data_IF_696215200453
#
_entry.id   IF_696215200453
#
_cell.length_a   1.000
_cell.length_b   1.000
_cell.length_c   1.000
_cell.angle_alpha   90.00
_cell.angle_beta   90.00
_cell.angle_gamma   90.00
#
_symmetry.space_group_name_H-M   'P 1'
#
loop_
_entity.id
_entity.type
_entity.pdbx_description
1 polymer ?
#
# COMPACT_ATOMS: atom_id res chain seq x y z
N UNK A 1 -0.46 -9.95 8.99
CA UNK A 1 -0.26 -8.57 9.47
C UNK A 1 -1.61 -7.26 9.25
N UNK A 2 -2.56 -7.29 8.80
CA UNK A 2 -3.77 -7.06 9.12
C UNK A 2 -4.18 -6.39 10.43
N UNK A 3 -3.79 -7.81 11.41
CA UNK A 3 -4.44 -7.21 13.21
C UNK A 3 -3.22 -6.14 13.30
N UNK A 4 -1.98 -6.02 12.94
CA UNK A 4 -0.79 -4.66 13.83
C UNK A 4 -0.98 -3.72 12.74
N UNK A 5 -1.45 -3.55 11.93
CA UNK A 5 -2.24 -2.61 11.39
C UNK A 5 -3.63 -2.33 12.18
N UNK A 6 -4.20 -2.67 12.21
CA UNK A 6 -5.34 -2.44 13.40
C UNK A 6 -4.99 -1.69 14.27
N UNK A 7 -3.87 -2.63 15.33
CA UNK A 7 -3.12 -1.48 16.37
C UNK A 7 -2.96 -0.19 15.86
N UNK A 8 -2.09 -0.48 14.78
CA UNK A 8 -1.56 1.14 14.59
C UNK A 8 -2.26 2.30 13.70
N UNK A 9 -3.88 2.11 13.47
CA UNK A 9 -4.46 3.00 13.18
C UNK A 9 -4.07 3.24 11.55
N UNK A 10 -3.42 2.44 10.76
CA UNK A 10 -2.83 2.63 9.34
C UNK A 10 -3.96 1.45 8.23
N UNK A 11 -5.05 2.48 8.58
CA UNK A 11 -6.73 1.68 7.68
C UNK A 11 -5.83 1.36 6.61
N UNK A 12 -5.37 1.98 5.82
CA UNK A 12 -4.56 2.21 4.23
C UNK A 12 -3.98 0.65 3.59
N UNK A 13 -2.94 0.13 4.77
CA UNK A 13 -1.93 -1.28 5.27
C UNK A 13 -2.50 -2.10 5.28
N UNK A 14 -4.06 -1.87 6.10
CA UNK A 14 -4.86 -3.35 6.20
C UNK A 14 -5.18 -3.77 4.69
N UNK A 15 -5.37 -2.95 3.56
CA UNK A 15 -5.79 -3.28 2.19
C UNK A 15 -4.90 -4.02 1.44
N UNK A 16 -3.85 -4.76 2.12
CA UNK A 16 -2.65 -5.30 1.33
C UNK A 16 -2.74 -6.88 2.22
N UNK A 17 -3.07 -7.12 3.32
CA UNK A 17 -3.48 -7.93 3.68
C UNK A 17 -4.57 -9.28 2.72
N UNK A 18 -5.56 -8.16 2.07
CA UNK A 18 -6.44 -8.06 1.17
C UNK A 18 -6.06 -9.09 -0.14
N UNK A 19 -4.51 -7.98 -0.84
CA UNK A 19 -4.04 -8.61 -1.95
C UNK A 19 -3.34 -9.99 -1.91
N UNK A 20 -3.45 -10.66 -0.49
CA UNK A 20 -2.94 -11.96 -0.29
C UNK A 20 -3.89 -12.88 -0.55
N UNK A 21 -5.01 -12.50 -0.49
CA UNK A 21 -6.12 -13.38 -1.12
C UNK A 21 -6.80 -13.49 -2.74
N UNK A 22 -5.80 -12.58 -3.11
CA UNK A 22 -6.38 -12.71 -4.40
C UNK A 22 -5.21 -13.90 -5.42
N UNK A 23 -4.45 -14.39 -4.68
CA UNK A 23 -3.44 -15.80 -5.83
C UNK A 23 -4.42 -16.48 -5.53
N UNK A 24 -5.54 -16.64 -4.69
CA UNK A 24 -6.34 -17.95 -4.77
C UNK A 24 -7.80 -18.01 -5.54
N UNK A 25 -8.16 -16.52 -6.41
CA UNK A 25 -8.81 -16.01 -6.93
C UNK A 25 -8.69 -16.73 -8.56
N UNK A 26 -7.46 -17.01 -9.01
CA UNK A 26 -7.43 -17.87 -10.36
C UNK A 26 -7.73 -19.09 -10.24
N UNK A 27 -8.07 -19.94 -9.23
CA UNK A 27 -8.49 -21.25 -9.09
C UNK A 27 -10.07 -21.48 -8.93
N UNK A 28 -10.37 -20.27 -8.68
CA UNK A 28 -11.73 -19.87 -8.45
C UNK A 28 -12.75 -19.56 -10.01
N UNK A 29 -11.93 -18.70 -10.45
CA UNK A 29 -12.09 -18.21 -11.98
C UNK A 29 -12.56 -19.55 -12.91
N UNK A 30 -11.40 -20.74 -13.21
CA UNK A 30 -11.73 -21.38 -13.34
C UNK A 30 -13.55 -22.72 -12.88
N UNK A 31 -13.65 -22.82 -11.70
CA UNK A 31 -14.51 -23.16 -11.44
C UNK A 31 -16.21 -22.41 -11.76
N UNK A 32 -16.08 -20.76 -11.72
CA UNK A 32 -16.85 -19.81 -11.70
C UNK A 32 -17.41 -19.52 -13.21
N UNK A 33 -16.92 -20.11 -14.24
CA UNK A 33 -16.59 -19.51 -15.80
C UNK A 33 -18.42 -19.49 -16.28
N UNK A 34 -19.37 -19.62 -15.38
CA UNK A 34 -20.74 -19.39 -16.33
C UNK A 34 -21.62 -18.63 -15.58
N UNK A 35 -21.38 -17.70 -14.63
CA UNK A 35 -22.28 -16.85 -13.86
C UNK A 35 -22.53 -15.55 -14.10
N UNK A 36 -22.86 -14.92 -14.76
CA UNK A 36 -22.41 -13.41 -15.29
C UNK A 36 -22.83 -12.49 -14.34
N UNK A 37 -22.91 -12.29 -13.16
CA UNK A 37 -23.07 -11.57 -11.89
C UNK A 37 -21.56 -11.68 -10.99
N UNK A 38 -21.11 -12.61 -11.37
CA UNK A 38 -19.52 -13.08 -10.48
C UNK A 38 -18.51 -11.99 -10.94
N UNK A 39 -17.78 -11.75 -9.86
CA UNK A 39 -16.62 -10.90 -10.88
C UNK A 39 -15.68 -11.78 -11.52
N UNK A 40 -14.56 -11.35 -12.63
CA UNK A 40 -14.01 -11.86 -13.62
C UNK A 40 -12.74 -12.12 -13.33
N UNK A 41 -12.21 -12.80 -12.63
CA UNK A 41 -10.16 -12.66 -12.32
C UNK A 41 -9.97 -11.53 -11.34
N UNK A 42 -9.05 -11.34 -11.40
CA UNK A 42 -8.33 -10.40 -11.06
C UNK A 42 -8.12 -8.76 -11.28
N UNK A 43 -8.36 -8.71 -12.49
CA UNK A 43 -8.87 -7.61 -13.48
C UNK A 43 -10.17 -6.76 -12.43
N UNK A 44 -11.37 -7.52 -12.21
CA UNK A 44 -12.51 -7.00 -11.54
C UNK A 44 -11.92 -5.89 -10.46
N UNK A 45 -10.93 -6.52 -9.29
CA UNK A 45 -10.25 -5.12 -8.47
C UNK A 45 -9.18 -4.33 -8.90
N UNK A 46 -9.04 -3.98 -10.22
CA UNK A 46 -8.07 -2.83 -10.77
C UNK A 46 -8.32 -1.90 -10.08
N UNK A 47 -9.66 -1.63 -10.11
CA UNK A 47 -9.88 -0.35 -9.82
C UNK A 47 -9.99 0.43 -8.10
N UNK A 48 -9.87 -1.04 -7.48
CA UNK A 48 -9.50 -1.04 -6.59
C UNK A 48 -8.16 -0.88 -5.84
N UNK A 49 -7.70 -1.81 -6.29
CA UNK A 49 -6.11 -1.38 -5.96
C UNK A 49 -5.42 -2.13 -7.26
N UNK A 50 -4.71 -1.29 -8.60
CA UNK A 50 -4.04 -2.01 -9.24
C UNK A 50 -2.51 -3.01 -8.92
N UNK A 51 -2.28 -3.00 -7.77
CA UNK A 51 -1.61 -4.00 -7.30
C UNK A 51 -1.84 -5.39 -7.54
N UNK A 52 -3.37 -5.62 -7.31
CA UNK A 52 -3.91 -7.18 -7.60
C UNK A 52 -3.40 -7.95 -8.43
N UNK A 53 -3.01 -7.46 -9.64
CA UNK A 53 -2.62 -7.94 -11.02
C UNK A 53 -1.30 -7.98 -10.89
N UNK A 54 -0.49 -7.59 -10.26
CA UNK A 54 1.13 -7.96 -9.60
C UNK A 54 1.08 -9.24 -8.80
N UNK A 55 0.07 -8.79 -7.91
CA UNK A 55 0.10 -10.00 -6.69
C UNK A 55 -0.48 -11.60 -7.30
N UNK A 56 -1.50 -11.08 -8.45
CA UNK A 56 -2.00 -12.39 -8.70
C UNK A 56 -1.58 -13.01 -9.52
N UNK A 57 0.00 -13.00 -10.16
CA UNK A 57 1.17 -13.87 -10.14
C UNK A 57 1.49 -14.82 -9.47
N UNK A 58 0.86 -16.02 -8.63
CA UNK A 58 1.51 -16.83 -8.37
C UNK A 58 2.18 -17.61 -9.37
N UNK A 59 3.41 -18.46 -8.94
CA UNK A 59 4.33 -19.25 -9.61
C UNK A 59 3.45 -20.66 -10.29
N UNK A 60 3.12 -21.25 -11.42
CA UNK A 60 2.92 -22.37 -11.67
C UNK A 60 2.85 -23.85 -11.24
N UNK A 61 3.99 -23.56 -10.41
CA UNK A 61 5.01 -24.72 -9.58
C UNK A 61 3.79 -25.24 -7.79
N UNK A 62 2.73 -23.78 -7.63
CA UNK A 62 2.02 -24.09 -6.67
C UNK A 62 0.10 -25.00 -7.42
N UNK A 63 0.51 -24.83 -8.29
CA UNK A 63 -1.04 -25.51 -8.92
C UNK A 63 -0.71 -26.98 -9.46
N UNK A 64 -0.31 -28.10 -8.75
CA UNK A 64 -0.84 -29.27 -8.91
C UNK A 64 -2.00 -29.54 -9.17
N UNK A 65 -2.55 -29.83 -10.48
CA UNK A 65 -4.22 -30.21 -10.14
C UNK A 65 -4.95 -31.53 -9.56
N UNK A 66 -4.00 -32.02 -9.25
CA UNK A 66 -3.93 -33.41 -8.81
C UNK A 66 -4.19 -33.63 -6.57
N UNK A 67 -4.42 -32.26 -6.21
CA UNK A 67 -4.05 -32.59 -4.69
C UNK A 67 -5.78 -31.20 -4.25
N UNK A 68 -6.67 -32.34 -4.17
CA UNK A 68 -7.86 -32.43 -3.70
C UNK A 68 -8.02 -31.69 -2.00
N UNK A 69 -7.63 -29.65 -2.32
CA UNK A 69 -7.41 -29.18 -0.79
C UNK A 69 -7.03 -27.84 -1.53
N UNK A 70 -6.52 -27.38 -2.01
CA UNK A 70 -6.60 -25.83 -2.19
C UNK A 70 -7.50 -24.91 -2.34
N UNK A 71 -8.57 -25.21 -2.83
CA UNK A 71 -9.98 -24.29 -2.82
C UNK A 71 -11.07 -24.92 -1.88
N UNK A 72 -10.91 -25.29 -0.50
CA UNK A 72 -11.73 -25.99 0.64
C UNK A 72 -11.89 -24.70 1.91
N UNK A 73 -11.26 -23.92 1.78
CA UNK A 73 -11.42 -22.77 2.92
C UNK A 73 -13.24 -22.03 3.08
N UNK A 74 -13.42 -22.54 4.01
CA UNK A 74 -15.05 -21.33 4.11
C UNK A 74 -15.10 -19.90 3.47
N UNK A 75 -13.71 -19.52 3.11
CA UNK A 75 -13.63 -17.90 2.52
C UNK A 75 -14.03 -17.82 1.17
N UNK A 76 -14.08 -19.46 0.49
CA UNK A 76 -14.09 -19.99 -1.16
C UNK A 76 -15.35 -19.89 -1.60
N UNK A 77 -16.42 -19.29 -0.89
CA UNK A 77 -17.78 -18.96 -1.17
C UNK A 77 -17.87 -17.78 -1.63
N UNK A 78 -19.33 -17.42 -2.22
CA UNK A 78 -20.02 -16.54 -2.79
C UNK A 78 -20.14 -15.37 -1.68
N UNK A 79 -20.79 -16.17 -0.33
CA UNK A 79 -20.78 -15.59 1.27
C UNK A 79 -19.63 -15.42 1.68
N UNK A 80 -18.44 -16.14 2.08
CA UNK A 80 -17.24 -15.72 1.89
C UNK A 80 -16.38 -14.38 1.30
N UNK A 81 -16.91 -14.34 0.03
CA UNK A 81 -16.63 -13.11 -0.90
C UNK A 81 -16.92 -11.90 -0.55
N UNK A 82 -18.89 -11.61 -0.57
CA UNK A 82 -19.26 -10.81 -0.08
C UNK A 82 -18.75 -10.42 1.28
N UNK A 83 -18.41 -11.12 2.29
CA UNK A 83 -18.13 -11.00 3.43
C UNK A 83 -16.55 -10.36 3.92
N UNK A 84 -15.94 -10.72 2.74
CA UNK A 84 -14.28 -10.44 2.81
C UNK A 84 -15.03 -8.97 2.19
N UNK A 85 -15.37 -8.55 1.15
CA UNK A 85 -15.82 -7.24 0.42
C UNK A 85 -15.92 -5.97 1.42
N UNK A 86 -17.58 -6.80 2.10
CA UNK A 86 -18.02 -6.17 3.13
C UNK A 86 -16.80 -5.06 3.97
N UNK A 87 -15.86 -6.02 4.78
CA UNK A 87 -15.23 -5.43 5.54
C UNK A 87 -13.90 -4.44 4.84
N UNK A 88 -13.72 -4.95 3.58
CA UNK A 88 -12.67 -3.95 2.87
C UNK A 88 -13.45 -2.60 2.68
N UNK A 89 -15.04 -2.72 2.25
CA UNK A 89 -15.77 -1.44 2.08
C UNK A 89 -15.10 -0.67 3.65
N UNK A 90 -15.59 -1.56 4.92
CA UNK A 90 -15.81 -0.99 6.00
C UNK A 90 -14.46 0.02 7.06
N UNK A 91 -13.07 -0.83 6.26
CA UNK A 91 -11.86 -0.28 6.41
C UNK A 91 -11.05 0.67 5.51
N UNK A 92 -11.90 0.44 3.96
CA UNK A 92 -11.50 2.04 3.37
C UNK A 92 -12.49 3.23 4.02
N UNK A 93 -14.19 3.05 4.25
CA UNK A 93 -14.56 3.91 5.31
C UNK A 93 -13.79 4.42 6.52
N UNK A 94 -13.51 3.77 6.96
CA UNK A 94 -12.78 3.97 8.47
C UNK A 94 -11.57 5.14 8.07
N UNK A 95 -10.83 4.76 6.94
CA UNK A 95 -9.83 4.82 6.30
C UNK A 95 -9.53 6.27 5.61
N UNK A 96 -11.22 6.88 5.11
CA UNK A 96 -11.47 8.11 4.72
C UNK A 96 -11.56 7.86 3.70
N UNK A 97 -11.44 6.98 2.79
CA UNK A 97 -11.12 6.30 1.32
C UNK A 97 -12.49 6.18 0.75
N UNK A 98 -13.29 6.86 0.80
CA UNK A 98 -14.86 6.94 0.46
C UNK A 98 -14.69 6.74 -1.44
N UNK A 99 -14.10 6.95 -1.86
CA UNK A 99 -14.34 6.78 -3.34
C UNK A 99 -14.15 5.37 -3.44
N UNK A 100 -13.47 4.76 -2.67
CA UNK A 100 -12.65 3.56 -3.02
C UNK A 100 -14.00 2.33 -2.64
N UNK A 101 -14.54 3.09 -1.72
CA UNK A 101 -15.50 1.94 -0.90
C UNK A 101 -16.69 1.92 -1.83
N UNK A 102 -17.13 2.95 -2.82
CA UNK A 102 -18.06 2.85 -4.13
C UNK A 102 -17.73 2.02 -5.24
N UNK A 103 -16.21 2.11 -5.35
CA UNK A 103 -15.69 0.58 -6.09
C UNK A 103 -15.85 -0.95 -5.68
N UNK A 104 -15.90 -1.09 -4.81
CA UNK A 104 -15.93 -2.03 -3.89
C UNK A 104 -17.49 -1.96 -3.82
N UNK A 105 -18.45 -1.27 -3.47
CA UNK A 105 -20.19 -1.97 -3.71
C UNK A 105 -20.61 -2.28 -5.30
N UNK A 106 -19.61 -1.34 -6.00
CA UNK A 106 -20.41 -2.25 -7.79
C UNK A 106 -19.95 -3.86 -7.75
N UNK A 107 -18.86 -4.14 -7.01
CA UNK A 107 -18.86 -5.27 -7.15
C UNK A 107 -19.79 -6.52 -6.36
N UNK A 108 -19.99 -5.95 -5.44
CA UNK A 108 -21.07 -6.45 -4.32
C UNK A 108 -22.43 -6.40 -4.70
N UNK A 109 -23.01 -5.28 -4.93
CA UNK A 109 -24.70 -5.42 -5.37
C UNK A 109 -24.94 -6.23 -6.53
N UNK A 110 -24.15 -6.38 -8.11
CA UNK A 110 -24.76 -7.65 -8.90
C UNK A 110 -24.97 -8.90 -8.03
N UNK A 111 -24.18 -9.57 -7.44
CA UNK A 111 -24.00 -10.88 -6.38
C UNK A 111 -25.69 -10.49 -5.63
N UNK A 112 -25.68 -9.29 -4.83
CA UNK A 112 -27.12 -9.44 -3.81
C UNK A 112 -27.97 -9.64 -4.53
N UNK A 113 -28.30 -8.63 -6.18
CA UNK A 113 -29.01 -8.47 -7.16
C UNK A 113 -29.46 -10.06 -7.51
N UNK A 114 -28.82 -10.71 -7.85
CA UNK A 114 -28.85 -12.08 -8.84
C UNK A 114 -29.56 -13.33 -7.28
N UNK A 115 -28.99 -12.72 -6.01
CA UNK A 115 -29.88 -13.21 -5.06
C UNK A 115 -31.11 -12.53 -4.68
N UNK A 116 -31.93 -11.61 -5.32
CA UNK A 116 -32.81 -11.01 -4.06
C UNK A 116 -32.80 -10.55 -3.03
N UNK A 117 -31.61 -10.13 -2.36
CA UNK A 117 -31.40 -10.13 -1.10
C UNK A 117 -31.53 -8.54 -0.72
N UNK A 118 -33.23 -8.30 -1.02
CA UNK A 118 -33.29 -6.69 -1.03
C UNK A 118 -32.86 -5.82 0.39
N UNK A 119 -32.65 -6.68 1.22
CA UNK A 119 -32.78 -6.52 2.71
C UNK A 119 -31.24 -5.36 2.83
N UNK A 120 -30.08 -6.68 2.05
CA UNK A 120 -28.90 -6.19 2.25
C UNK A 120 -28.56 -5.41 1.47
N UNK A 121 -29.56 -5.21 -0.13
CA UNK A 121 -29.27 -3.94 -1.19
C UNK A 121 -29.80 -2.77 -0.14
N UNK A 122 -30.63 -2.68 0.19
CA UNK A 122 -31.10 -1.62 1.12
C UNK A 122 -30.11 -1.18 1.98
N UNK A 123 -29.37 -1.98 2.57
CA UNK A 123 -28.22 -1.17 3.86
C UNK A 123 -26.78 -0.91 3.38
N UNK A 124 -26.54 -1.59 1.89
CA UNK A 124 -25.56 -1.67 0.82
C UNK A 124 -25.74 0.17 0.22
N UNK A 125 -26.61 0.22 -0.04
CA UNK A 125 -27.20 1.60 -0.68
C UNK A 125 -27.19 2.89 0.94
N UNK A 126 -27.46 2.80 1.76
CA UNK A 126 -27.33 3.78 3.36
C UNK A 126 -25.87 3.60 3.22
N UNK A 127 -24.78 2.85 3.10
CA UNK A 127 -23.84 2.95 3.19
C UNK A 127 -23.05 3.69 2.00
N UNK A 128 -23.46 3.49 1.33
CA UNK A 128 -22.95 4.24 0.02
C UNK A 128 -23.57 5.92 -0.11
N UNK A 129 -24.54 6.23 0.43
CA UNK A 129 -24.91 7.05 1.03
C UNK A 129 -24.60 8.10 2.07
N UNK A 130 -24.06 7.13 3.52
CA UNK A 130 -23.01 8.13 4.31
C UNK A 130 -21.34 8.30 3.21
N UNK A 131 -21.34 7.24 2.67
CA UNK A 131 -19.73 7.41 1.57
C UNK A 131 -19.76 8.87 1.00
N UNK A 132 -20.95 8.73 0.11
CA UNK A 132 -20.94 10.28 -0.42
C UNK A 132 -21.14 11.72 -0.21
N UNK A 133 -22.01 11.46 1.03
CA UNK A 133 -22.29 12.49 2.12
C UNK A 133 -20.70 12.51 3.08
N UNK A 134 -19.82 11.96 3.05
CA UNK A 134 -19.02 12.39 3.65
C UNK A 134 -17.54 12.83 2.91
N UNK A 135 -17.78 12.31 1.56
CA UNK A 135 -17.37 12.96 0.47
C UNK A 135 -17.26 14.84 0.38
N UNK A 136 -18.56 14.99 0.14
CA UNK A 136 -18.71 16.35 0.08
C UNK A 136 -18.81 17.16 1.22
N UNK A 137 -18.72 16.40 2.57
CA UNK A 137 -18.56 17.13 3.60
C UNK A 137 -17.56 17.21 4.59
N UNK A 138 -16.71 16.07 4.00
CA UNK A 138 -15.46 16.54 4.31
C UNK A 138 -14.64 16.53 3.24
N UNK A 139 -14.40 16.33 1.94
CA UNK A 139 -13.46 17.35 0.45
C UNK A 139 -12.43 17.35 0.57
N UNK A 140 -12.05 18.28 0.86
CA UNK A 140 -10.14 18.89 1.19
C UNK A 140 -9.56 18.76 2.47
N UNK A 141 -10.50 18.40 3.49
CA UNK A 141 -9.93 18.48 5.01
C UNK A 141 -9.61 16.67 5.24
N UNK A 142 -10.08 15.64 4.19
CA UNK A 142 -9.23 14.66 4.09
C UNK A 142 -8.04 14.77 4.24
N UNK A 143 -6.95 13.83 5.22
CA UNK A 143 -5.72 13.72 4.82
C UNK A 143 -5.61 12.67 5.08
N UNK A 144 -4.70 12.32 3.64
CA UNK A 144 -4.52 10.68 2.69
C UNK A 144 -2.87 10.48 3.59
N UNK A 145 -2.36 11.34 3.99
CA UNK A 145 -1.27 10.80 4.97
C UNK A 145 0.00 11.51 4.05
N UNK A 146 1.47 11.54 4.80
CA UNK A 146 2.34 12.58 4.51
C UNK A 146 3.80 11.10 4.35
N UNK A 147 4.23 11.55 3.15
CA UNK A 147 5.88 10.34 2.19
C UNK A 147 6.98 10.53 2.47
N UNK A 148 7.56 10.39 2.48
CA UNK A 148 9.11 10.47 3.47
C UNK A 148 9.59 9.26 2.63
N UNK A 149 11.07 9.89 2.01
CA UNK A 149 11.48 8.89 1.61
C UNK A 149 12.82 8.68 2.74
N UNK A 150 13.13 7.26 2.50
CA UNK A 150 14.39 6.87 4.13
C UNK A 150 14.73 6.15 3.13
N UNK A 151 16.33 6.67 3.25
CA UNK A 151 17.28 5.60 2.88
C UNK A 151 18.43 5.00 4.03
N UNK A 152 18.82 4.15 3.67
CA UNK A 152 19.71 3.07 4.77
C UNK A 152 20.82 3.14 4.00
N UNK A 153 21.69 3.54 5.00
CA UNK A 153 23.70 2.91 4.44
C UNK A 153 24.44 2.59 5.38
N UNK A 154 25.31 1.76 5.02
CA UNK A 154 26.78 1.33 6.15
C UNK A 154 25.52 -0.60 6.18
N UNK A 155 27.03 -1.05 6.51
CA UNK A 155 27.21 -2.63 6.51
C UNK A 155 26.57 -3.29 7.07
N UNK A 156 26.21 -2.61 8.83
CA UNK A 156 25.15 -2.75 9.79
C UNK A 156 23.93 -2.89 9.39
N UNK A 157 23.51 -2.20 8.39
CA UNK A 157 22.00 -2.86 7.89
C UNK A 157 21.52 -3.63 7.03
N UNK A 158 22.72 -4.69 6.85
CA UNK A 158 22.72 -6.05 5.87
C UNK A 158 22.17 -5.62 4.87
N UNK A 159 20.88 -6.67 4.69
CA UNK A 159 19.71 -6.11 3.38
C UNK A 159 19.22 -4.90 3.31
N UNK A 160 19.14 -4.01 3.75
CA UNK A 160 19.05 -2.51 3.73
C UNK A 160 19.56 -1.89 3.48
N UNK A 161 21.05 -1.82 3.71
CA UNK A 161 22.19 -1.27 2.85
C UNK A 161 21.78 -1.10 1.38
N UNK A 162 22.36 0.60 1.35
CA UNK A 162 21.94 1.33 -0.26
C UNK A 162 20.52 1.47 -0.55
N UNK A 163 19.98 0.67 0.19
CA UNK A 163 18.48 0.81 -0.18
C UNK A 163 17.44 1.88 0.25
N UNK A 164 16.40 2.42 -0.53
CA UNK A 164 15.48 3.78 -0.34
C UNK A 164 13.93 2.80 -0.32
N UNK A 165 13.59 3.79 0.49
CA UNK A 165 12.33 2.84 0.39
C UNK A 165 10.87 4.70 0.45
N UNK A 166 9.80 4.45 0.12
CA UNK A 166 9.17 5.26 0.36
C UNK A 166 8.16 5.14 1.83
N UNK A 167 8.04 5.70 2.95
CA UNK A 167 7.26 5.62 4.16
C UNK A 167 5.66 6.26 3.67
N UNK A 168 5.09 5.84 3.81
CA UNK A 168 3.81 6.49 4.04
C UNK A 168 3.10 6.54 5.64
N UNK A 169 3.05 8.10 6.07
CA UNK A 169 2.90 8.32 7.53
C UNK A 169 1.82 8.50 7.43
N UNK A 170 0.82 8.32 8.63
CA UNK A 170 -0.61 8.82 8.88
C UNK A 170 -0.95 10.10 9.16
N UNK A 171 -1.86 10.74 8.60
CA UNK A 171 -2.25 12.38 8.82
C UNK A 171 -1.22 13.34 8.40
N UNK A 172 -0.61 14.02 9.36
CA UNK A 172 0.48 14.95 9.48
C UNK A 172 1.64 15.28 9.87
N UNK A 173 2.63 13.59 9.36
CA UNK A 173 3.34 13.48 10.13
C UNK A 173 4.01 14.19 9.65
N UNK A 174 5.17 15.34 10.41
CA UNK A 174 6.53 15.70 10.23
C UNK A 174 7.59 15.28 10.21
N UNK A 175 8.78 15.89 9.06
CA UNK A 175 10.10 15.08 9.60
C UNK A 175 10.35 14.99 10.80
N UNK A 176 10.73 16.17 11.52
CA UNK A 176 11.10 15.38 13.36
C UNK A 176 10.52 14.23 13.91
N UNK A 177 9.33 14.25 13.50
CA UNK A 177 9.15 12.94 14.09
C UNK A 177 9.41 11.41 13.96
N UNK A 178 9.24 11.38 12.48
CA UNK A 178 9.85 10.40 11.82
C UNK A 178 11.08 9.85 11.48
N UNK A 179 12.21 10.90 11.71
CA UNK A 179 13.15 11.12 12.46
C UNK A 179 13.50 10.97 13.73
N UNK A 180 12.66 10.83 14.70
CA UNK A 180 12.97 10.82 16.32
C UNK A 180 12.73 9.43 16.43
N UNK A 181 11.65 9.36 15.73
CA UNK A 181 11.21 7.57 15.27
C UNK A 181 11.90 6.64 14.87
N UNK A 182 12.34 6.88 13.91
CA UNK A 182 13.39 5.84 13.34
C UNK A 182 14.70 6.34 14.43
N UNK A 183 15.41 7.11 14.37
CA UNK A 183 16.58 7.20 15.73
C UNK A 183 16.31 6.77 16.15
N UNK A 184 15.43 6.50 17.40
CA UNK A 184 15.30 6.00 18.70
C UNK A 184 14.75 4.39 18.25
N UNK A 185 14.43 4.03 17.81
CA UNK A 185 14.57 2.40 17.26
C UNK A 185 15.70 1.81 16.40
N UNK A 186 16.75 2.45 15.64
CA UNK A 186 17.74 1.99 15.56
C UNK A 186 18.90 2.43 16.38
N UNK A 187 18.87 3.36 17.41
CA UNK A 187 19.57 3.68 18.08
C UNK A 187 19.53 2.44 19.51
N UNK A 188 18.52 1.99 19.49
CA UNK A 188 18.31 0.96 20.46
C UNK A 188 19.02 -0.53 20.18
N UNK A 189 18.97 -0.69 18.55
CA UNK A 189 19.16 -1.78 17.88
C UNK A 189 21.38 -1.59 17.98
N UNK A 190 21.50 -0.68 17.45
CA UNK A 190 23.55 -0.80 17.15
C UNK A 190 23.92 0.04 17.84
N UNK A 191 23.27 0.58 19.33
CA UNK A 191 23.58 1.47 20.18
C UNK A 191 23.56 3.25 19.47
N UNK A 192 23.68 4.33 20.10
CA UNK A 192 23.57 5.79 19.93
C UNK A 192 24.84 6.44 19.34
N UNK A 193 25.47 5.82 19.85
CA UNK A 193 27.08 6.27 18.99
C UNK A 193 27.04 5.51 17.47
N UNK A 194 26.34 4.14 17.33
CA UNK A 194 26.59 3.54 16.13
C UNK A 194 26.03 4.64 14.74
N UNK A 195 24.72 4.95 15.55
CA UNK A 195 23.46 5.49 14.66
C UNK A 195 24.07 6.97 14.18
N UNK A 196 23.92 7.15 12.80
CA UNK A 196 23.79 8.77 12.23
C UNK A 196 22.74 8.93 11.52
N UNK A 197 21.91 10.49 11.65
CA UNK A 197 20.65 10.64 10.88
C UNK A 197 21.51 11.82 9.75
N UNK A 198 21.54 11.78 8.75
CA UNK A 198 21.97 12.85 7.43
C UNK A 198 20.74 13.56 7.10
N UNK A 199 20.88 15.02 7.58
CA UNK A 199 20.17 15.64 7.40
C UNK A 199 19.87 16.12 6.31
N UNK A 200 20.91 16.22 5.22
CA UNK A 200 20.97 16.61 3.93
C UNK A 200 20.09 15.56 3.04
N UNK A 201 19.54 16.06 2.04
CA UNK A 201 18.66 15.77 0.97
C UNK A 201 19.33 15.10 -0.23
N UNK A 202 20.60 15.38 -0.30
CA UNK A 202 21.68 15.39 -1.90
C UNK A 202 21.92 13.87 -1.45
N UNK A 203 22.29 13.26 -2.73
CA UNK A 203 22.58 11.49 -3.04
C UNK A 203 23.74 11.48 -2.49
N UNK A 204 23.95 10.68 -1.44
CA UNK A 204 24.49 10.47 -0.46
C UNK A 204 25.77 9.45 -1.18
N UNK A 205 26.88 10.01 -1.30
CA UNK A 205 28.11 9.74 -1.29
C UNK A 205 28.93 8.62 -0.49
N UNK A 206 29.06 7.33 -0.81
CA UNK A 206 29.62 6.77 -0.07
C UNK A 206 30.89 6.30 0.24
N UNK A 207 31.45 7.00 -0.48
CA UNK A 207 33.17 7.38 -0.45
C UNK A 207 33.58 7.99 0.89
N UNK A 208 32.55 9.04 1.20
CA UNK A 208 32.16 9.88 2.44
C UNK A 208 32.04 9.43 4.11
N UNK A 209 31.54 7.73 4.25
CA UNK A 209 30.77 7.24 4.64
C UNK A 209 31.58 6.35 5.94
N UNK A 210 31.52 6.44 6.93
CA UNK A 210 32.52 6.00 7.78
C UNK A 210 31.82 4.33 8.11
N UNK A 211 32.61 3.27 8.00
CA UNK A 211 32.47 1.79 7.63
C UNK A 211 31.83 1.55 8.70
N UNK A 212 32.24 1.79 9.89
CA UNK A 212 31.52 1.42 11.46
C UNK A 212 30.36 1.87 12.21
N UNK A 213 29.36 2.66 10.90
CA UNK A 213 28.64 4.04 11.66
C UNK A 213 27.27 3.12 10.37
N UNK A 214 26.29 3.47 11.04
CA UNK A 214 24.89 2.96 10.09
C UNK A 214 24.35 4.69 9.90
N UNK A 215 24.17 4.86 8.97
CA UNK A 215 23.33 6.00 8.77
C UNK A 215 22.04 5.90 7.93
N UNK A 216 21.11 6.65 8.17
CA UNK A 216 19.69 6.93 7.96
C UNK A 216 19.38 8.18 7.27
N UNK A 217 19.10 8.16 6.12
CA UNK A 217 18.65 9.76 5.51
C UNK A 217 17.20 9.54 5.03
N UNK A 218 16.32 11.05 6.16
CA UNK A 218 15.15 10.83 5.54
C UNK A 218 14.71 12.31 4.58
N UNK A 219 13.79 12.12 3.98
CA UNK A 219 13.57 13.52 2.69
C UNK A 219 12.09 13.37 2.71
N UNK A 220 11.56 14.49 3.36
CA UNK A 220 10.24 14.54 3.02
C UNK A 220 9.80 14.48 1.14
N UNK A 221 9.00 13.94 0.60
CA UNK A 221 8.42 13.61 -0.62
C UNK A 221 7.36 13.86 -0.92
N UNK A 222 6.86 14.97 -1.94
CA UNK A 222 5.17 14.83 -2.81
C UNK A 222 5.05 14.44 -3.96
N UNK A 223 3.85 13.41 -3.94
CA UNK A 223 3.56 12.95 -5.00
C UNK A 223 3.60 13.93 -6.54
N UNK A 224 3.84 12.90 -7.20
CA UNK A 224 4.62 13.45 -8.55
C UNK A 224 3.49 12.93 -9.97
N UNK A 225 3.25 13.81 -10.68
CA UNK A 225 2.28 13.30 -11.58
C UNK A 225 3.07 14.21 -12.97
N UNK A 226 2.31 13.20 -14.55
CA UNK A 226 3.08 14.22 -15.28
C UNK A 226 1.86 14.87 -15.98
N UNK A 227 1.98 15.91 -16.85
CA UNK A 227 1.12 16.89 -17.28
C UNK A 227 -0.11 16.26 -18.02
N UNK A 228 0.14 14.92 -18.03
CA UNK A 228 -1.24 13.98 -18.68
C UNK A 228 -1.89 13.51 -17.64
N UNK A 229 -1.05 12.69 -16.66
CA UNK A 229 -1.78 12.60 -15.30
C UNK A 229 -2.51 13.29 -14.30
N UNK A 230 -2.44 14.82 -14.59
CA UNK A 230 -2.94 15.50 -14.01
C UNK A 230 -3.77 16.68 -14.48
N UNK A 231 -4.59 15.59 -15.59
CA UNK A 231 -5.53 16.03 -16.47
C UNK A 231 -6.39 14.98 -16.02
N UNK A 232 -6.01 13.86 -15.34
CA UNK A 232 -7.27 12.56 -14.91
C UNK A 232 -7.50 12.94 -13.59
N UNK A 233 -6.19 13.62 -12.84
CA UNK A 233 -6.08 13.28 -11.38
C UNK A 233 -6.94 14.80 -10.80
N UNK A 234 -8.25 15.02 -11.02
CA UNK A 234 -8.60 16.51 -10.68
C UNK A 234 -9.13 16.48 -9.18
N UNK A 235 -9.49 15.62 -8.47
CA UNK A 235 -9.87 15.27 -6.80
C UNK A 235 -8.23 15.09 -5.89
N UNK A 236 -8.62 15.53 -4.97
CA UNK A 236 -8.18 15.16 -3.83
C UNK A 236 -8.09 14.06 -3.46
N UNK A 237 -8.91 13.06 -3.85
CA UNK A 237 -8.27 11.30 -3.90
C UNK A 237 -7.75 11.32 -4.89
N UNK A 238 -7.83 11.57 -6.05
CA UNK A 238 -7.03 11.22 -6.98
C UNK A 238 -5.80 11.35 -7.02
N UNK A 239 -5.16 12.48 -6.75
CA UNK A 239 -3.88 13.26 -6.37
C UNK A 239 -3.49 12.42 -4.98
N UNK A 240 -4.31 11.65 -4.19
CA UNK A 240 -3.55 10.59 -2.68
C UNK A 240 -4.14 9.45 -2.78
N UNK A 241 -4.50 8.57 -4.16
CA UNK A 241 -4.66 7.63 -4.27
C UNK A 241 -3.86 6.48 -5.42
N UNK A 242 -3.43 5.53 -5.39
CA UNK A 242 -2.94 4.72 -6.12
C UNK A 242 -1.37 5.37 -6.98
N UNK A 243 -0.68 5.95 -5.81
CA UNK A 243 0.60 6.72 -6.65
C UNK A 243 1.60 5.84 -6.63
N UNK A 244 2.40 6.39 -7.64
CA UNK A 244 3.73 5.40 -8.14
C UNK A 244 5.06 6.02 -7.60
N UNK A 245 5.02 7.82 -8.50
CA UNK A 245 6.50 8.30 -8.35
C UNK A 245 5.98 9.80 -7.44
N UNK A 246 7.41 9.92 -6.75
CA UNK A 246 8.08 11.12 -5.62
C UNK A 246 8.64 12.01 -6.30
N UNK A 247 8.26 13.37 -5.80
CA UNK A 247 9.46 14.07 -5.73
C UNK A 247 9.90 14.64 -4.60
N UNK A 248 10.87 15.50 -4.69
CA UNK A 248 11.72 16.13 -3.53
C UNK A 248 12.64 16.95 -3.98
N UNK A 249 12.33 18.52 -3.39
CA UNK A 249 13.68 19.88 -3.86
C UNK A 249 14.93 19.57 -3.19
N UNK A 250 15.84 19.55 -3.38
CA UNK A 250 17.23 20.15 -2.72
C UNK A 250 17.69 21.17 -3.70
N UNK A 251 17.39 22.15 -2.18
CA UNK A 251 17.84 23.51 -2.67
C UNK A 251 19.41 23.69 -3.17
N UNK A 252 19.98 23.37 -4.30
CA UNK A 252 21.24 23.32 -4.95
C UNK A 252 21.90 25.14 -4.85
N UNK A 253 23.48 25.34 -4.49
CA UNK A 253 24.36 26.56 -4.79
C UNK A 253 24.24 26.61 -6.18
N UNK A 254 24.51 25.78 -6.90
CA UNK A 254 24.14 25.59 -8.82
C UNK A 254 22.63 25.26 -8.93
N UNK A 255 22.42 26.83 -9.70
CA UNK A 255 21.02 26.82 -10.25
C UNK A 255 20.72 25.48 -11.23
N UNK A 256 20.16 24.58 -11.04
CA UNK A 256 19.00 23.68 -11.59
C UNK A 256 18.47 23.19 -10.59
N UNK A 257 17.37 22.55 -10.11
CA UNK A 257 16.69 22.01 -9.61
C UNK A 257 17.00 21.15 -10.10
N UNK A 258 17.60 19.20 -9.13
CA UNK A 258 17.43 18.08 -9.42
C UNK A 258 16.17 17.45 -8.98
N UNK A 259 15.86 17.13 -10.12
CA UNK A 259 14.22 16.46 -10.27
C UNK A 259 14.68 15.54 -9.97
N UNK A 260 14.81 14.27 -8.92
CA UNK A 260 15.00 13.05 -8.60
C UNK A 260 13.77 12.45 -8.59
N UNK A 261 13.33 11.95 -10.06
CA UNK A 261 12.25 10.82 -9.86
C UNK A 261 12.52 9.83 -9.16
N UNK A 262 12.15 9.74 -8.14
CA UNK A 262 11.99 8.13 -7.32
C UNK A 262 10.86 7.47 -8.23
N UNK A 263 11.12 6.60 -8.91
CA UNK A 263 10.39 5.20 -8.90
C UNK A 263 10.65 4.12 -7.99
N UNK A 264 9.27 4.02 -6.92
CA UNK A 264 9.83 2.91 -6.27
C UNK A 264 10.24 2.11 -6.28
N UNK A 265 11.63 1.60 -6.40
CA UNK A 265 12.57 0.94 -6.22
C UNK A 265 12.65 -0.42 -5.62
N UNK A 266 11.70 -1.35 -5.18
CA UNK A 266 11.61 -2.11 -4.38
C UNK A 266 12.74 -3.56 -5.13
N UNK A 267 13.98 -3.02 -5.15
CA UNK A 267 14.71 -4.15 -5.62
C UNK A 267 15.17 -5.11 -4.62
N UNK A 268 14.71 -6.60 -3.99
CA UNK A 268 14.96 -6.61 -3.66
C UNK A 268 14.07 -8.14 -4.37
N UNK A 269 13.88 -9.02 -5.89
CA UNK A 269 13.27 -10.18 -6.28
C UNK A 269 13.25 -11.44 -6.50
N UNK A 270 12.25 -12.04 -7.15
CA UNK A 270 11.49 -11.81 -7.95
C UNK A 270 9.64 -11.79 -7.26
N UNK A 271 8.84 -10.94 -7.03
CA UNK A 271 7.99 -10.18 -8.19
C UNK A 271 7.37 -9.17 -7.23
N UNK A 272 7.09 -8.04 -7.86
CA UNK A 272 6.64 -7.68 -8.98
C UNK A 272 6.86 -6.03 -9.11
N UNK A 273 7.68 -5.59 -9.89
CA UNK A 273 7.88 -3.90 -10.37
C UNK A 273 7.11 -3.23 -10.51
N UNK A 274 6.90 -2.19 -9.75
CA UNK A 274 6.04 -0.84 -9.35
C UNK A 274 4.69 -0.65 -8.49
N UNK A 275 4.63 -1.66 -7.47
CA UNK A 275 3.15 -1.54 -6.70
C UNK A 275 3.20 -0.37 -6.09
N UNK A 276 1.83 0.23 -6.74
CA UNK A 276 1.59 1.67 -6.34
C UNK A 276 0.84 1.66 -4.93
N UNK A 277 1.25 2.63 -4.18
CA UNK A 277 0.53 2.76 -3.15
C UNK A 277 -0.80 3.20 -2.44
N UNK A 278 -1.66 2.31 -1.64
CA UNK A 278 -1.07 1.81 -0.70
C UNK A 278 -0.66 0.46 -0.93
N UNK A 279 0.68 0.08 -0.40
CA UNK A 279 1.75 -1.57 -0.71
C UNK A 279 1.81 -1.88 0.75
N UNK A 280 1.73 -2.89 1.26
CA UNK A 280 2.22 -3.52 2.88
C UNK A 280 3.47 -3.62 2.67
N UNK A 281 4.15 -2.44 3.33
CA UNK A 281 5.71 -3.18 3.32
C UNK A 281 6.03 -2.32 4.93
N UNK A 282 5.90 -3.49 5.58
CA UNK A 282 6.68 -3.55 7.10
C UNK A 282 7.83 -3.85 7.40
N UNK A 283 8.95 -2.84 6.62
CA UNK A 283 10.07 -3.09 6.86
C UNK A 283 11.10 -4.06 7.83
N UNK A 284 10.28 -3.44 9.13
CA UNK A 284 10.57 -4.49 10.17
C UNK A 284 10.76 -5.35 11.06
N UNK A 285 9.81 -5.96 9.64
CA UNK A 285 10.03 -7.24 9.97
C UNK A 285 11.20 -8.54 9.67
N UNK A 286 11.89 -8.07 8.69
CA UNK A 286 12.89 -8.43 8.47
C UNK A 286 13.79 -9.13 9.42
N UNK A 287 14.27 -8.57 10.61
CA UNK A 287 14.58 -8.21 11.77
C UNK A 287 14.61 -8.61 13.20
N UNK A 288 13.42 -8.66 12.88
CA UNK A 288 12.64 -10.12 14.21
C UNK A 288 13.15 -11.21 13.85
N UNK A 289 12.80 -12.36 12.82
CA UNK A 289 13.27 -13.42 12.17
C UNK A 289 14.11 -13.55 12.13
N UNK A 290 15.32 -13.60 12.20
CA UNK A 290 16.74 -13.39 12.07
C UNK A 290 17.60 -13.12 13.57
N UNK A 291 16.32 -13.90 14.30
CA UNK A 291 17.58 -14.02 16.05
C UNK A 291 18.99 -14.86 15.73
N UNK A 292 19.77 -13.98 16.28
CA UNK A 292 21.17 -14.73 16.76
C UNK A 292 21.50 -16.01 17.01
#
# INVERSE_FOLDING_TARGET
MAEKHNNRKCYTEQLCAWSTLLPSWRSISACWRTTKYLPVGSVTFQNISPNVLEESAVSDDILSPDEDGVCSGRCFTENGLVGLLEQAAELFSTGGLYEAVNEVYKIIIPILEARRDFRKLAFTHDKLQRAFENIINKGLKRMFGTYFRVGFYGSKFGDLDEREFIYKEPGITHLPEISHRLENFYSQCFGEDALVMIKDSTPVDRKQLKPNKAYIQITYVEPYFDDYEMKDRLTNFEKNFNLRRFMYTTPSPKADGLEANLTSSTRGRPSSHNARLPVCQDPHQRHSERGV
#
